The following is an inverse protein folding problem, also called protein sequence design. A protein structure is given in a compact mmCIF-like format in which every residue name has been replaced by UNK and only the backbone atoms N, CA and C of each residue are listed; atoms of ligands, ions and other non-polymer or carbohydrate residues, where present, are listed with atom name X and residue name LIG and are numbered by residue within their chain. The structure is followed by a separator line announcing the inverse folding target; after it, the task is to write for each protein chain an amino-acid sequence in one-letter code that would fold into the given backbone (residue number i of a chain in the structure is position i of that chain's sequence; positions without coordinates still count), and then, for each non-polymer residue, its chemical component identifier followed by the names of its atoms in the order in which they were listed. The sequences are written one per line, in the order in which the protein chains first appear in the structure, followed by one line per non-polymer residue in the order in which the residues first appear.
data_IF_421354650468
#
_entry.id   IF_421354650468
#
_cell.length_a   1.000
_cell.length_b   1.000
_cell.length_c   1.000
_cell.angle_alpha   90.00
_cell.angle_beta   90.00
_cell.angle_gamma   90.00
#
_symmetry.space_group_name_H-M   'P 1'
#
loop_
_entity.id
_entity.type
_entity.pdbx_description
1 polymer ?
#
# COMPACT_ATOMS: atom_id res chain seq x y z
N UNK A 1 -43.43 -23.24 -9.85
CA UNK A 1 -42.44 -23.50 -9.37
C UNK A 1 -41.67 -22.06 -8.80
N UNK A 2 -41.06 -21.92 -8.06
CA UNK A 2 -39.48 -20.94 -7.78
C UNK A 2 -39.00 -21.15 -8.58
N UNK A 3 -38.95 -19.31 -9.58
CA UNK A 3 -38.28 -18.95 -10.62
C UNK A 3 -36.81 -19.41 -10.51
N UNK A 4 -35.71 -20.64 -11.16
CA UNK A 4 -34.50 -20.29 -11.15
C UNK A 4 -33.71 -19.38 -11.59
N UNK A 5 -34.69 -18.43 -12.52
CA UNK A 5 -34.22 -17.19 -13.25
C UNK A 5 -34.34 -15.80 -11.70
N UNK A 6 -35.29 -16.17 -10.84
CA UNK A 6 -34.68 -15.11 -9.52
C UNK A 6 -33.82 -15.40 -8.84
N UNK A 7 -32.85 -16.66 -8.77
CA UNK A 7 -31.98 -17.14 -7.88
C UNK A 7 -30.50 -16.70 -8.79
N UNK A 8 -30.49 -17.11 -10.35
CA UNK A 8 -29.63 -16.59 -11.16
C UNK A 8 -29.32 -15.13 -10.80
N UNK A 9 -30.30 -14.06 -11.63
CA UNK A 9 -30.25 -12.60 -11.17
C UNK A 9 -29.55 -12.96 -9.52
N UNK A 10 -29.73 -13.01 -8.42
CA UNK A 10 -29.44 -12.98 -7.55
C UNK A 10 -27.81 -13.13 -7.29
N UNK A 11 -27.39 -14.51 -8.20
CA UNK A 11 -25.84 -15.04 -7.81
C UNK A 11 -24.84 -13.87 -8.58
N UNK A 12 -25.94 -13.64 -9.89
CA UNK A 12 -25.12 -12.38 -10.68
C UNK A 12 -25.04 -11.08 -10.43
N UNK A 13 -25.71 -10.64 -9.40
CA UNK A 13 -26.02 -9.44 -8.62
C UNK A 13 -24.78 -9.67 -7.78
N UNK A 14 -24.67 -10.67 -6.80
CA UNK A 14 -23.50 -10.99 -5.64
C UNK A 14 -22.57 -10.67 -6.04
N UNK A 15 -21.95 -11.61 -7.75
CA UNK A 15 -20.86 -11.55 -8.45
C UNK A 15 -20.65 -10.14 -8.94
N UNK A 16 -21.37 -9.07 -9.23
CA UNK A 16 -20.76 -8.08 -9.48
C UNK A 16 -20.82 -7.07 -8.84
N UNK A 17 -21.34 -7.10 -7.92
CA UNK A 17 -21.03 -6.15 -6.42
C UNK A 17 -19.68 -6.70 -6.08
N UNK A 18 -19.09 -8.01 -5.93
CA UNK A 18 -17.96 -8.50 -5.22
C UNK A 18 -17.19 -8.38 -6.08
N UNK A 19 -17.05 -8.11 -7.34
CA UNK A 19 -16.41 -7.71 -8.83
C UNK A 19 -15.86 -6.32 -8.48
N UNK A 20 -16.74 -5.63 -8.13
CA UNK A 20 -16.89 -4.14 -7.76
C UNK A 20 -15.86 -4.15 -6.91
N UNK A 21 -16.50 -4.40 -5.39
CA UNK A 21 -16.08 -4.02 -4.48
C UNK A 21 -14.52 -4.66 -4.41
N UNK A 22 -14.07 -5.70 -4.98
CA UNK A 22 -12.82 -5.80 -5.28
C UNK A 22 -11.81 -5.37 -6.28
N UNK A 23 -12.42 -4.37 -6.92
CA UNK A 23 -11.92 -3.56 -7.79
C UNK A 23 -11.43 -2.04 -6.92
N UNK A 24 -12.61 -1.39 -6.52
CA UNK A 24 -12.49 -0.58 -5.73
C UNK A 24 -11.59 -0.33 -4.24
N UNK A 25 -11.37 -1.78 -3.85
CA UNK A 25 -10.38 -2.23 -2.72
C UNK A 25 -8.32 -2.29 -3.39
N UNK A 26 -8.31 -2.29 -4.54
CA UNK A 26 -7.32 -2.65 -5.63
C UNK A 26 -6.91 -1.35 -5.51
N UNK A 27 -7.80 -0.73 -5.82
CA UNK A 27 -7.48 0.86 -6.40
C UNK A 27 -7.01 1.46 -5.12
N UNK A 28 -8.23 1.39 -4.30
CA UNK A 28 -7.80 1.84 -2.62
C UNK A 28 -6.38 1.28 -2.10
N UNK A 29 -5.97 0.32 -2.18
CA UNK A 29 -4.75 -0.47 -2.12
C UNK A 29 -3.62 0.18 -2.56
N UNK A 30 -3.93 0.26 -3.88
CA UNK A 30 -3.21 0.94 -4.92
C UNK A 30 -2.26 2.42 -4.02
N UNK A 31 -3.73 3.30 -4.11
CA UNK A 31 -3.36 5.10 -4.22
C UNK A 31 -2.90 4.56 -2.38
N UNK A 32 -3.50 3.98 -1.11
CA UNK A 32 -2.38 3.45 -0.24
C UNK A 32 -1.09 3.73 -0.29
N UNK A 33 -0.51 2.38 -1.05
CA UNK A 33 0.82 1.98 -1.05
C UNK A 33 1.58 3.13 -1.72
N UNK A 34 0.54 4.24 -2.82
CA UNK A 34 1.28 5.35 -3.64
C UNK A 34 2.14 6.18 -1.96
N UNK A 35 0.79 7.15 -1.42
CA UNK A 35 0.97 7.63 -0.60
C UNK A 35 2.34 7.22 0.46
N UNK A 36 2.54 5.93 0.89
CA UNK A 36 3.06 4.98 1.92
C UNK A 36 4.77 5.53 1.55
N UNK A 37 4.86 5.42 0.02
CA UNK A 37 5.81 5.44 -0.67
C UNK A 37 6.28 6.71 -0.86
N UNK A 38 5.38 7.52 -0.94
CA UNK A 38 5.41 8.75 -1.18
C UNK A 38 6.43 9.35 0.23
N UNK A 39 5.36 9.27 1.21
CA UNK A 39 6.21 9.80 3.09
C UNK A 39 7.39 8.85 3.27
N UNK A 40 7.30 7.89 2.74
CA UNK A 40 9.08 6.60 3.21
C UNK A 40 9.65 7.44 2.28
N UNK A 41 10.00 8.13 1.00
CA UNK A 41 10.82 8.51 0.18
C UNK A 41 11.31 10.13 1.13
N UNK A 42 10.23 10.64 1.78
CA UNK A 42 10.81 11.59 2.33
C UNK A 42 11.98 11.59 3.87
N UNK A 43 11.63 10.59 4.13
CA UNK A 43 12.41 10.30 5.37
C UNK A 43 13.60 9.28 4.84
N UNK A 44 13.70 8.28 4.14
CA UNK A 44 15.00 7.50 3.63
C UNK A 44 16.31 8.37 4.05
N UNK A 45 16.80 7.63 5.11
CA UNK A 45 18.44 7.71 5.15
C UNK A 45 19.53 7.72 3.80
N UNK A 46 19.87 8.97 3.26
CA UNK A 46 20.53 8.39 1.90
C UNK A 46 21.78 8.72 2.09
N UNK A 47 22.37 7.22 2.57
CA UNK A 47 23.88 7.17 2.33
C UNK A 47 23.81 7.26 0.97
N UNK A 48 23.69 6.56 -0.20
CA UNK A 48 23.78 6.79 -1.24
C UNK A 48 22.49 7.25 -2.41
N UNK A 49 23.41 7.82 -3.56
CA UNK A 49 21.51 8.28 -4.29
C UNK A 49 20.90 7.23 -5.18
N UNK A 50 21.36 5.54 -4.79
CA UNK A 50 20.54 4.51 -5.00
C UNK A 50 19.37 4.06 -4.14
N UNK A 51 19.25 4.79 -3.55
CA UNK A 51 18.23 4.05 -2.31
C UNK A 51 16.68 4.41 -3.06
N UNK A 52 16.60 5.89 -3.34
CA UNK A 52 15.22 6.58 -3.95
C UNK A 52 14.66 5.84 -4.61
N UNK A 53 15.40 5.24 -5.50
CA UNK A 53 14.53 5.13 -7.23
C UNK A 53 14.42 3.38 -7.13
N UNK A 54 15.23 2.15 -6.23
CA UNK A 54 15.39 1.03 -6.38
C UNK A 54 13.60 0.50 -5.69
N UNK A 55 13.27 0.88 -5.93
CA UNK A 55 11.50 0.30 -5.48
C UNK A 55 10.59 -0.49 -6.28
N UNK A 56 9.62 -1.22 -5.69
CA UNK A 56 8.65 -1.83 -7.05
C UNK A 56 7.12 -1.67 -5.81
N UNK A 57 6.09 -1.32 -6.47
CA UNK A 57 5.14 -1.61 -5.98
C UNK A 57 4.16 -2.94 -6.50
N UNK A 58 3.93 -3.97 -5.87
CA UNK A 58 3.02 -5.05 -6.08
C UNK A 58 1.78 -5.14 -5.43
N UNK A 59 0.76 -5.57 -6.30
CA UNK A 59 -0.71 -5.60 -5.71
C UNK A 59 -1.23 -7.14 -6.28
N UNK A 60 -1.75 -8.13 -5.16
CA UNK A 60 -1.91 -9.21 -5.13
C UNK A 60 -3.48 -9.39 -4.53
N UNK A 61 -4.21 -10.17 -5.48
CA UNK A 61 -5.61 -10.17 -5.17
C UNK A 61 -5.54 -11.67 -5.19
N UNK A 62 -6.26 -11.98 -3.72
CA UNK A 62 -6.74 -13.71 -3.51
C UNK A 62 -7.68 -13.76 -2.98
N UNK A 63 -8.65 -13.89 -4.12
CA UNK A 63 -10.55 -14.29 -3.69
C UNK A 63 -10.68 -12.99 -2.83
N UNK A 64 -11.59 -12.47 -1.93
CA UNK A 64 -11.89 -11.27 -1.18
C UNK A 64 -10.67 -10.42 -0.73
N UNK A 65 -9.24 -11.16 -0.71
CA UNK A 65 -8.48 -10.53 -0.04
C UNK A 65 -7.45 -9.54 -1.06
N UNK A 66 -7.02 -8.23 -1.04
CA UNK A 66 -6.42 -7.43 -1.74
C UNK A 66 -5.20 -7.32 -0.63
N UNK A 67 -3.75 -7.66 -1.33
CA UNK A 67 -2.96 -7.21 -0.26
C UNK A 67 -1.55 -6.37 -1.34
N UNK A 68 -1.25 -5.26 -0.67
CA UNK A 68 -0.26 -4.74 -1.61
C UNK A 68 1.06 -4.92 -0.65
N UNK A 69 1.89 -4.71 -1.36
CA UNK A 69 3.84 -4.94 -0.91
C UNK A 69 4.74 -3.55 -1.51
N UNK A 70 5.60 -3.47 -0.93
CA UNK A 70 6.40 -2.15 -1.68
C UNK A 70 7.74 -2.92 -1.18
N UNK A 71 8.28 -3.27 -2.64
CA UNK A 71 9.58 -4.00 -2.41
C UNK A 71 10.80 -3.07 -2.62
N UNK A 72 12.09 -3.44 -1.82
CA UNK A 72 13.13 -2.83 -2.27
C UNK A 72 14.34 -3.66 -2.66
N UNK A 73 14.57 -3.29 -3.72
CA UNK A 73 15.74 -3.97 -5.13
C UNK A 73 16.66 -4.14 -4.49
N UNK A 74 17.44 -3.58 -3.28
CA UNK A 74 18.68 -3.38 -2.67
C UNK A 74 18.45 -4.27 -1.31
N UNK A 75 18.99 -4.98 -0.83
CA UNK A 75 19.45 -5.22 0.28
C UNK A 75 20.08 -4.56 1.48
N UNK A 76 20.41 -3.41 1.07
CA UNK A 76 20.96 -2.30 1.92
C UNK A 76 19.72 -1.41 2.43
N UNK A 77 18.79 -1.73 1.76
CA UNK A 77 17.69 -0.83 2.78
C UNK A 77 17.10 -1.93 4.55
N UNK A 78 17.42 -3.39 4.51
CA UNK A 78 17.47 -3.54 5.70
C UNK A 78 18.36 -3.09 6.63
N UNK A 79 19.50 -3.13 5.48
CA UNK A 79 20.87 -2.71 6.76
C UNK A 79 20.76 -1.09 7.14
N UNK A 80 20.02 -0.24 6.47
CA UNK A 80 19.83 0.92 6.94
C UNK A 80 18.90 1.33 7.55
N UNK A 81 17.61 0.01 7.84
CA UNK A 81 16.41 0.57 8.44
C UNK A 81 16.75 0.06 9.65
N UNK A 82 17.96 -0.66 10.00
CA UNK A 82 18.48 -1.31 11.56
C UNK A 82 19.64 -0.46 12.02
N UNK A 83 19.89 0.59 10.82
CA UNK A 83 20.74 1.81 11.25
C UNK A 83 20.02 2.75 12.77
N UNK A 84 20.91 2.52 13.93
CA UNK A 84 20.41 3.44 15.14
C UNK A 84 21.49 4.78 15.44
N UNK A 85 21.52 5.41 15.85
CA UNK A 85 23.04 6.82 16.17
C UNK A 85 23.50 6.94 15.26
N UNK A 86 23.11 6.90 14.44
CA UNK A 86 24.14 7.56 12.99
C UNK A 86 23.60 8.27 12.91
N UNK A 87 24.23 9.74 12.34
CA UNK A 87 24.14 11.02 11.86
C UNK A 87 23.84 11.21 10.13
N UNK A 88 22.88 11.20 10.08
CA UNK A 88 22.43 10.91 8.23
C UNK A 88 22.78 12.00 7.62
N UNK A 89 23.44 12.76 6.50
CA UNK A 89 23.99 13.46 5.59
C UNK A 89 22.12 14.37 5.63
N UNK A 90 20.89 13.73 5.32
CA UNK A 90 19.88 14.25 5.03
C UNK A 90 19.24 15.29 6.59
N UNK A 91 18.58 16.25 6.83
CA UNK A 91 18.62 16.62 7.40
C UNK A 91 16.99 16.26 8.49
N UNK A 92 16.19 15.21 7.30
CA UNK A 92 14.77 14.50 7.75
C UNK A 92 14.35 13.25 7.87
N UNK A 93 15.98 13.17 7.57
CA UNK A 93 16.18 11.19 7.81
C UNK A 93 16.11 10.83 9.34
N UNK A 94 15.24 9.28 9.81
CA UNK A 94 14.72 9.32 10.56
C UNK A 94 14.96 7.72 10.66
N UNK A 95 15.72 7.37 11.68
CA UNK A 95 16.07 5.73 11.96
C UNK A 95 14.63 4.83 12.30
N UNK A 96 14.79 3.72 11.54
CA UNK A 96 13.91 3.03 11.43
C UNK A 96 12.37 3.52 10.65
N UNK A 97 13.14 4.32 9.45
CA UNK A 97 12.09 5.55 8.20
C UNK A 97 11.26 4.56 8.05
N UNK A 98 11.53 2.99 7.62
CA UNK A 98 9.87 2.40 6.79
C UNK A 98 8.80 2.15 8.31
N UNK A 99 8.98 1.85 9.36
CA UNK A 99 8.16 2.16 10.29
C UNK A 99 7.53 3.84 11.11
N UNK A 100 8.69 4.70 10.55
CA UNK A 100 8.40 5.93 11.11
C UNK A 100 7.26 6.75 9.84
N UNK A 101 7.91 6.18 8.99
CA UNK A 101 7.20 6.97 7.47
C UNK A 101 5.69 6.24 7.71
N UNK A 102 5.39 4.77 7.69
CA UNK A 102 4.09 3.78 8.08
C UNK A 102 3.28 4.38 8.99
N UNK A 103 3.74 4.80 10.25
CA UNK A 103 2.79 5.24 10.83
C UNK A 103 2.53 6.96 10.96
N UNK A 104 3.62 7.73 9.90
CA UNK A 104 3.22 8.86 10.12
C UNK A 104 2.39 9.22 9.03
N UNK A 105 2.49 8.07 7.83
CA UNK A 105 1.00 8.25 6.76
C UNK A 105 -0.40 7.45 6.57
N UNK A 106 -0.32 6.81 8.24
CA UNK A 106 -1.83 5.87 8.43
C UNK A 106 -2.70 6.73 8.40
N UNK A 107 -2.57 7.90 8.60
CA UNK A 107 -4.08 8.65 8.83
C UNK A 107 -4.25 9.50 6.97
N UNK A 108 -3.66 9.43 6.47
CA UNK A 108 -3.99 10.16 4.89
C UNK A 108 -4.00 8.51 4.02
N UNK A 109 -3.31 7.65 4.90
CA UNK A 109 -3.63 6.37 3.92
C UNK A 109 -5.19 5.75 4.62
N UNK A 110 -6.11 5.96 5.73
CA UNK A 110 -6.69 5.88 6.05
C UNK A 110 -7.65 6.81 5.18
N UNK A 111 -7.78 7.83 4.70
CA UNK A 111 -8.42 8.84 4.25
C UNK A 111 -8.70 8.83 2.63
N UNK A 112 -7.18 8.20 1.92
CA UNK A 112 -7.62 7.29 0.61
C UNK A 112 -8.18 6.46 0.85
N UNK A 113 -8.33 5.03 2.04
CA UNK A 113 -8.94 3.75 1.85
C UNK A 113 -10.56 4.77 1.63
N UNK A 114 -10.54 4.96 3.02
CA UNK A 114 -12.50 5.92 3.00
C UNK A 114 -12.80 6.40 1.43
N UNK A 115 -11.83 6.80 1.00
CA UNK A 115 -12.75 7.55 -0.10
C UNK A 115 -12.67 7.26 -1.33
N UNK A 116 -12.36 5.32 -1.69
CA UNK A 116 -11.93 4.51 -2.41
C UNK A 116 -13.51 3.62 -2.17
N UNK A 117 -13.48 3.46 -0.61
CA UNK A 117 -14.34 2.43 -0.53
C UNK A 117 -16.15 3.17 -0.38
N UNK A 118 -15.94 4.23 -0.58
CA UNK A 118 -17.41 4.52 -0.25
C UNK A 118 -18.21 4.30 -1.66
N UNK A 119 -19.28 4.06 -1.30
CA UNK A 119 -20.98 3.43 -2.01
C UNK A 119 -21.30 4.67 -2.90
#
# INVERSE_FOLDING_TARGET
MAVKGANQVKIGFKKAFDDIRNKKAAKATYAALTVLDQEQALVIPILTSAMANNRTLTINEVGERVTGKITFLQSYAAAVHGMVGVNWTRPNSTEQWLFTAAKTARPEIDAVFKRFMKV
#
